data_IF_381613785375
#
_entry.id   IF_381613785375
#
_cell.length_a   1.000
_cell.length_b   1.000
_cell.length_c   1.000
_cell.angle_alpha   90.00
_cell.angle_beta   90.00
_cell.angle_gamma   90.00
#
_symmetry.space_group_name_H-M   'P 1'
#
loop_
_entity.id
_entity.type
_entity.pdbx_description
1 polymer ?
#
# COMPACT_ATOMS: atom_id res chain seq x y z
N UNK A 1 -22.54 62.88 36.47
CA UNK A 1 -21.41 62.73 37.35
C UNK A 1 -21.44 61.26 36.73
N UNK A 2 -19.78 60.99 36.61
CA UNK A 2 -19.63 59.39 36.75
C UNK A 2 -20.22 58.55 35.46
N UNK A 3 -19.31 58.27 34.82
CA UNK A 3 -18.41 56.50 34.33
C UNK A 3 -19.68 55.21 34.18
N UNK A 4 -19.64 54.32 33.20
CA UNK A 4 -18.39 53.67 32.86
C UNK A 4 -18.93 53.32 30.76
N UNK A 5 -17.76 52.87 30.87
CA UNK A 5 -17.89 52.05 28.85
C UNK A 5 -18.25 50.64 29.29
N UNK A 6 -18.39 49.55 28.98
CA UNK A 6 -18.24 48.71 28.26
C UNK A 6 -18.42 47.90 27.62
N UNK A 7 -17.39 47.36 26.36
CA UNK A 7 -17.57 46.58 25.63
C UNK A 7 -17.97 45.23 25.72
N UNK A 8 -18.48 44.73 24.98
CA UNK A 8 -19.36 43.07 25.14
C UNK A 8 -19.11 42.59 23.76
N UNK A 9 -17.96 41.82 23.82
CA UNK A 9 -16.93 41.49 22.55
C UNK A 9 -17.74 40.12 22.06
N UNK A 10 -18.04 40.10 20.84
CA UNK A 10 -18.16 39.19 20.26
C UNK A 10 -17.30 38.03 20.13
N UNK A 11 -17.63 37.00 21.15
CA UNK A 11 -16.45 35.47 20.65
C UNK A 11 -17.56 34.85 19.83
N UNK A 12 -16.90 35.45 18.53
CA UNK A 12 -16.79 34.10 17.33
C UNK A 12 -16.46 32.63 17.67
N UNK A 13 -17.13 31.68 18.15
CA UNK A 13 -16.60 30.52 18.29
C UNK A 13 -16.51 29.90 16.75
N UNK A 14 -15.53 30.17 16.66
CA UNK A 14 -14.86 29.67 15.42
C UNK A 14 -14.10 28.19 16.13
N UNK A 15 -15.49 27.27 16.06
CA UNK A 15 -15.23 25.17 16.30
C UNK A 15 -14.55 25.18 15.15
N UNK A 16 -13.42 25.55 14.88
CA UNK A 16 -12.07 24.95 13.34
C UNK A 16 -11.95 23.47 14.11
N UNK A 17 -12.78 22.66 13.40
CA UNK A 17 -12.84 21.11 12.96
C UNK A 17 -11.25 20.74 13.12
N UNK A 18 -9.81 21.19 14.01
CA UNK A 18 -8.73 20.91 13.42
C UNK A 18 -8.37 20.19 14.30
N UNK A 19 -9.16 19.77 15.38
CA UNK A 19 -8.78 18.66 16.89
C UNK A 19 -8.88 17.12 16.94
N UNK A 20 -8.74 16.48 15.95
CA UNK A 20 -8.91 15.02 16.13
C UNK A 20 -7.32 14.02 15.37
N UNK A 21 -6.67 15.01 15.54
CA UNK A 21 -5.19 14.24 15.24
C UNK A 21 -4.12 14.10 16.40
N UNK A 22 -4.77 14.89 17.55
CA UNK A 22 -3.90 14.74 18.90
C UNK A 22 -4.38 13.84 20.05
N UNK A 23 -5.52 13.04 19.53
CA UNK A 23 -6.35 12.18 20.98
C UNK A 23 -6.08 10.80 19.78
N UNK A 24 -5.26 10.04 19.41
CA UNK A 24 -5.08 9.03 18.87
C UNK A 24 -3.59 8.48 19.42
N UNK A 25 -3.80 8.28 20.92
CA UNK A 25 -2.17 7.75 21.89
C UNK A 25 -1.69 6.59 21.25
N UNK A 26 -0.65 6.63 19.98
CA UNK A 26 -0.14 5.45 19.13
C UNK A 26 -1.25 4.55 18.50
N UNK A 27 -2.79 4.51 19.18
CA UNK A 27 -3.41 3.43 18.70
C UNK A 27 -3.38 3.39 16.83
N UNK A 28 -4.04 2.06 16.88
CA UNK A 28 -4.14 1.75 14.94
C UNK A 28 -5.48 1.64 14.72
N UNK A 29 -5.90 2.74 14.10
CA UNK A 29 -7.26 2.87 13.95
C UNK A 29 -7.59 2.88 12.33
N UNK A 30 -8.65 2.85 12.05
CA UNK A 30 -9.17 2.55 10.54
C UNK A 30 -9.10 4.16 9.98
N UNK A 31 -9.07 5.09 10.75
CA UNK A 31 -9.16 6.72 9.97
C UNK A 31 -7.69 6.20 10.23
N UNK A 32 -6.38 5.99 10.24
CA UNK A 32 -5.03 6.58 10.32
C UNK A 32 -4.95 5.26 9.68
N UNK A 33 -5.31 4.21 8.84
CA UNK A 33 -5.03 3.67 8.37
C UNK A 33 -5.44 3.78 6.38
N UNK A 34 -6.85 4.18 6.67
CA UNK A 34 -6.79 4.76 5.31
C UNK A 34 -5.99 5.98 5.05
N UNK A 35 -6.08 6.27 3.75
CA UNK A 35 -5.12 7.07 2.79
C UNK A 35 -4.40 6.48 1.63
N UNK A 36 -3.37 7.09 0.96
CA UNK A 36 -2.92 6.94 -0.31
C UNK A 36 -1.30 6.22 0.34
N UNK A 37 -0.82 5.25 -0.09
CA UNK A 37 0.31 4.30 0.54
C UNK A 37 0.87 3.64 -0.53
N UNK A 38 2.10 4.04 -0.85
CA UNK A 38 3.51 3.19 -1.09
C UNK A 38 3.63 2.02 -0.26
N UNK A 39 3.40 0.63 -1.04
CA UNK A 39 3.95 -0.21 0.15
C UNK A 39 4.85 -1.21 -0.74
N UNK A 40 6.34 -1.48 -0.06
CA UNK A 40 7.26 -2.75 -1.08
C UNK A 40 7.69 -3.77 -0.62
N UNK A 41 7.53 -5.00 -0.63
CA UNK A 41 7.86 -6.03 -0.42
C UNK A 41 8.76 -6.54 -1.24
N UNK A 42 9.77 -7.25 -0.46
CA UNK A 42 10.78 -8.08 -1.18
C UNK A 42 10.82 -9.35 -0.46
N UNK A 43 10.65 -10.59 -1.39
CA UNK A 43 10.56 -11.84 -1.28
C UNK A 43 11.49 -12.31 -1.61
N UNK A 44 12.53 -12.87 -1.71
CA UNK A 44 14.24 -13.30 -1.28
C UNK A 44 14.48 -14.43 -1.92
N UNK A 45 13.35 -15.72 -1.81
CA UNK A 45 13.37 -17.04 -1.90
C UNK A 45 12.62 -17.38 -3.83
N UNK A 46 11.85 -16.14 -3.53
CA UNK A 46 11.24 -15.90 -4.82
C UNK A 46 12.07 -15.15 -6.12
N UNK A 47 13.06 -14.26 -5.53
CA UNK A 47 13.69 -13.62 -6.71
C UNK A 47 12.61 -12.71 -6.87
N UNK A 48 11.98 -12.00 -6.00
CA UNK A 48 11.27 -11.20 -6.59
C UNK A 48 11.05 -9.62 -5.19
N UNK A 49 10.42 -8.72 -6.05
CA UNK A 49 9.99 -7.66 -5.21
C UNK A 49 8.81 -6.93 -5.95
N UNK A 50 7.77 -6.37 -4.96
CA UNK A 50 6.71 -5.63 -5.41
C UNK A 50 6.50 -4.48 -5.15
N UNK A 51 5.93 -3.57 -5.31
CA UNK A 51 5.59 -2.11 -4.85
C UNK A 51 4.11 -2.03 -5.01
N UNK A 52 3.03 -1.76 -4.23
CA UNK A 52 1.96 -1.64 -4.54
C UNK A 52 1.57 0.12 -4.31
N UNK A 53 0.80 0.74 -4.94
CA UNK A 53 0.30 2.03 -4.97
C UNK A 53 -1.01 1.46 -4.22
N UNK A 54 -1.24 1.89 -3.22
CA UNK A 54 -2.31 1.45 -2.43
C UNK A 54 -3.69 2.55 -2.21
N UNK A 55 -4.31 2.70 -2.39
CA UNK A 55 -5.71 4.01 -1.64
C UNK A 55 -6.34 2.76 -1.49
N UNK A 56 -6.84 3.03 -0.10
CA UNK A 56 -7.58 2.87 0.95
C UNK A 56 -8.25 3.80 1.70
N UNK A 57 -9.66 3.60 1.02
CA UNK A 57 -11.09 4.42 0.77
C UNK A 57 -11.49 4.16 2.57
N UNK A 58 -11.95 5.52 2.81
CA UNK A 58 -12.84 5.31 4.29
C UNK A 58 -14.02 4.96 4.30
N UNK A 59 -14.69 4.50 3.04
CA UNK A 59 -15.55 3.39 3.08
C UNK A 59 -15.49 2.05 2.86
N UNK A 60 -14.04 1.44 3.05
CA UNK A 60 -13.71 0.27 3.13
C UNK A 60 -13.49 -0.42 1.90
N UNK A 61 -13.99 0.27 0.69
CA UNK A 61 -12.70 0.56 -1.02
C UNK A 61 -11.37 0.27 -0.58
N UNK A 62 -11.17 -0.68 -1.88
CA UNK A 62 -9.41 -0.81 -2.29
C UNK A 62 -9.06 -0.60 -2.94
N UNK A 63 -8.14 0.99 -4.01
CA UNK A 63 -7.63 0.12 -5.32
C UNK A 63 -6.15 -0.34 -4.67
N UNK A 64 -5.59 -0.65 -6.02
CA UNK A 64 -4.27 -1.70 -5.84
C UNK A 64 -3.73 -1.69 -7.21
N UNK A 65 -2.49 -0.40 -7.37
CA UNK A 65 -1.95 -0.26 -8.76
C UNK A 65 -0.35 -0.88 -8.24
N UNK A 66 -0.11 -2.30 -8.66
CA UNK A 66 1.09 -3.13 -7.62
C UNK A 66 2.49 -3.08 -9.47
N UNK A 67 2.90 -3.13 -9.18
CA UNK A 67 4.39 -3.70 -9.84
C UNK A 67 5.15 -4.37 -9.38
N UNK A 68 5.38 -5.77 -9.98
CA UNK A 68 5.99 -6.53 -9.62
C UNK A 68 7.54 -6.92 -10.75
N UNK A 69 8.54 -7.21 -10.17
CA UNK A 69 10.38 -7.21 -10.69
C UNK A 69 10.32 -8.52 -10.54
N UNK A 70 10.53 -9.04 -11.11
CA UNK A 70 11.16 -10.68 -11.27
C UNK A 70 11.90 -11.05 -12.67
N UNK A 71 13.22 -11.37 -12.35
CA UNK A 71 13.90 -11.75 -10.71
C UNK A 71 14.48 -10.20 -10.32
N UNK A 72 15.14 -10.41 -9.28
CA UNK A 72 15.47 -9.30 -8.98
C UNK A 72 16.60 -8.82 -9.45
N UNK A 73 17.37 -9.70 -9.92
CA UNK A 73 18.82 -9.58 -10.56
C UNK A 73 18.53 -9.05 -12.11
N UNK A 74 19.71 -8.53 -13.00
CA UNK A 74 19.34 -8.67 -14.05
C UNK A 74 19.60 -9.54 -15.08
N UNK A 75 18.89 -9.86 -16.01
CA UNK A 75 18.07 -8.92 -16.49
C UNK A 75 16.56 -9.14 -15.79
N UNK A 76 15.69 -8.23 -15.29
CA UNK A 76 14.44 -7.94 -14.52
C UNK A 76 13.56 -8.05 -15.45
N UNK A 77 12.83 -8.79 -15.69
CA UNK A 77 11.06 -8.24 -16.24
C UNK A 77 10.19 -7.82 -14.88
N UNK A 78 9.73 -6.15 -15.44
CA UNK A 78 8.42 -5.85 -14.64
C UNK A 78 7.04 -5.88 -15.41
N UNK A 79 6.11 -6.23 -14.30
CA UNK A 79 4.74 -6.50 -14.79
C UNK A 79 3.82 -5.37 -14.04
N UNK A 80 2.85 -4.87 -14.52
CA UNK A 80 1.84 -3.76 -13.64
C UNK A 80 0.29 -4.45 -13.82
N UNK A 81 -0.07 -4.44 -12.59
CA UNK A 81 -1.21 -5.38 -12.04
C UNK A 81 -1.90 -4.26 -11.51
N UNK A 82 -3.65 -4.19 -11.72
CA UNK A 82 -4.24 -3.47 -11.07
C UNK A 82 -5.58 -4.31 -10.46
N UNK A 83 -6.05 -3.74 -9.39
CA UNK A 83 -6.68 -4.35 -8.89
C UNK A 83 -7.69 -3.66 -7.96
N UNK A 84 -8.76 -4.08 -7.89
CA UNK A 84 -9.78 -3.21 -7.15
C UNK A 84 -10.61 -4.38 -5.54
N UNK A 85 -11.15 -3.78 -5.05
CA UNK A 85 -12.07 -4.69 -3.60
C UNK A 85 -12.32 -4.39 -2.37
N UNK A 86 -11.99 -4.60 -1.53
CA UNK A 86 -12.58 -4.04 -0.12
C UNK A 86 -11.16 -4.36 0.85
N UNK A 87 -11.08 -3.48 1.51
CA UNK A 87 -10.20 -3.95 3.20
C UNK A 87 -11.54 -3.46 4.09
N UNK A 88 -10.44 -4.46 5.49
CA UNK A 88 -11.17 -3.74 6.36
C UNK A 88 -10.23 -4.12 7.56
N UNK A 89 -10.37 -3.53 8.89
CA UNK A 89 -9.15 -3.81 9.82
C UNK A 89 -10.45 -4.34 10.82
N UNK A 90 -10.10 -5.17 11.54
CA UNK A 90 -9.73 -5.43 12.99
C UNK A 90 -8.71 -4.51 14.12
N UNK A 91 -9.18 -3.31 14.39
CA UNK A 91 -7.91 -2.82 15.43
C UNK A 91 -7.82 -3.64 16.67
N UNK A 92 -8.30 -4.39 17.13
CA UNK A 92 -8.11 -5.41 18.46
C UNK A 92 -6.86 -5.90 18.37
N UNK A 93 -6.50 -7.07 16.74
CA UNK A 93 -5.59 -7.29 17.14
C UNK A 93 -4.72 -7.00 15.71
N UNK A 94 -4.87 -5.92 15.22
CA UNK A 94 -4.22 -5.23 14.10
C UNK A 94 -4.58 -5.76 12.52
N UNK A 95 -5.21 -6.69 12.68
CA UNK A 95 -5.39 -7.45 11.40
C UNK A 95 -6.04 -6.64 10.40
N UNK A 96 -5.25 -6.80 9.46
CA UNK A 96 -5.68 -5.69 7.88
C UNK A 96 -5.82 -6.53 7.17
N UNK A 97 -7.01 -6.69 6.37
CA UNK A 97 -7.54 -7.66 5.48
C UNK A 97 -7.73 -6.91 4.19
N UNK A 98 -7.35 -7.44 2.81
CA UNK A 98 -7.78 -7.32 1.91
C UNK A 98 -8.57 -7.96 1.25
N UNK A 99 -9.61 -8.22 0.68
CA UNK A 99 -9.85 -8.57 -0.64
C UNK A 99 -10.16 -7.82 -1.80
N UNK A 100 -9.66 -8.35 -2.77
CA UNK A 100 -9.55 -8.00 -3.95
C UNK A 100 -9.39 -8.37 -5.42
N UNK A 101 -9.72 -8.25 -6.45
CA UNK A 101 -9.96 -8.86 -8.12
C UNK A 101 -8.78 -7.84 -8.26
N UNK A 102 -8.36 -8.59 -9.57
CA UNK A 102 -7.02 -8.58 -10.04
C UNK A 102 -7.83 -8.24 -11.59
N UNK A 103 -7.68 -7.07 -12.22
CA UNK A 103 -8.33 -6.57 -12.88
C UNK A 103 -7.64 -6.29 -14.56
N UNK A 104 -6.35 -6.43 -14.67
CA UNK A 104 -5.33 -6.66 -16.01
C UNK A 104 -4.10 -6.56 -14.87
N UNK A 105 -3.46 -7.47 -16.11
CA UNK A 105 -1.97 -7.25 -15.85
C UNK A 105 -1.38 -6.96 -17.25
N UNK A 106 -0.01 -6.02 -16.96
CA UNK A 106 0.94 -5.47 -18.40
C UNK A 106 1.95 -5.57 -17.98
N UNK A 107 2.83 -5.85 -19.04
CA UNK A 107 4.49 -6.05 -19.80
C UNK A 107 4.82 -4.41 -19.50
N UNK A 108 5.76 -4.33 -18.36
CA UNK A 108 6.69 -2.91 -18.74
C UNK A 108 7.99 -2.78 -18.58
N UNK A 109 8.84 -3.94 -19.24
CA UNK A 109 10.26 -4.17 -19.52
C UNK A 109 10.81 -3.21 -19.90
N UNK A 110 12.21 -2.74 -19.23
CA UNK A 110 12.95 -1.66 -19.79
C UNK A 110 13.46 -2.37 -21.23
N UNK A 111 14.33 -1.37 -21.95
CA UNK A 111 15.03 -1.95 -23.13
C UNK A 111 15.67 -3.22 -23.10
N UNK A 112 16.68 -3.32 -21.53
CA UNK A 112 17.40 -3.75 -21.56
C UNK A 112 17.26 -5.28 -21.18
N UNK A 113 15.86 -5.53 -20.57
CA UNK A 113 15.31 -6.57 -20.81
C UNK A 113 14.38 -7.44 -21.85
N UNK A 114 14.21 -6.57 -23.07
CA UNK A 114 13.79 -6.59 -24.21
C UNK A 114 15.17 -6.90 -24.94
N UNK A 115 15.94 -6.49 -24.57
CA UNK A 115 17.26 -6.94 -25.60
C UNK A 115 17.56 -8.03 -25.17
N UNK A 116 18.07 -8.23 -23.76
CA UNK A 116 18.04 -9.99 -23.51
C UNK A 116 17.39 -10.64 -24.17
N UNK A 117 16.13 -10.57 -23.68
CA UNK A 117 14.60 -11.51 -24.90
C UNK A 117 15.32 -12.08 -25.86
N UNK A 118 15.92 -10.80 -27.10
CA UNK A 118 15.79 -10.80 -28.50
C UNK A 118 16.85 -11.38 -28.41
N UNK A 119 18.08 -11.20 -27.21
CA UNK A 119 19.53 -12.17 -27.68
C UNK A 119 19.55 -13.42 -27.16
N UNK A 120 18.89 -13.74 -26.18
CA UNK A 120 18.59 -15.33 -25.64
C UNK A 120 17.27 -15.36 -25.62
N UNK A 121 16.75 -16.89 -26.40
CA UNK A 121 15.07 -17.71 -26.40
C UNK A 121 15.20 -17.92 -25.22
N UNK A 122 16.13 -18.36 -23.75
CA UNK A 122 15.49 -18.85 -22.98
C UNK A 122 15.28 -17.94 -21.99
N UNK A 123 15.15 -16.48 -21.84
CA UNK A 123 14.79 -15.38 -21.09
C UNK A 123 13.19 -15.36 -21.83
N UNK A 124 12.84 -15.16 -23.20
CA UNK A 124 11.60 -15.34 -23.92
C UNK A 124 10.72 -16.29 -23.19
N UNK A 125 11.46 -17.40 -23.18
CA UNK A 125 10.26 -18.81 -22.55
C UNK A 125 10.38 -18.13 -20.69
N UNK A 126 11.08 -17.81 -20.39
CA UNK A 126 10.90 -17.56 -19.00
C UNK A 126 10.14 -16.43 -18.72
N UNK A 127 10.37 -15.33 -19.05
CA UNK A 127 8.85 -14.12 -19.16
C UNK A 127 7.54 -14.67 -19.97
N UNK A 128 7.40 -15.29 -20.96
CA UNK A 128 6.13 -16.05 -21.26
C UNK A 128 5.40 -16.88 -20.35
N UNK A 129 6.23 -17.50 -19.49
CA UNK A 129 5.74 -18.12 -18.15
C UNK A 129 5.58 -17.15 -17.22
N UNK A 130 6.77 -16.17 -16.73
CA UNK A 130 5.85 -15.16 -15.81
C UNK A 130 4.96 -14.73 -16.39
N UNK A 131 4.47 -13.99 -17.42
CA UNK A 131 3.37 -13.72 -17.90
C UNK A 131 2.39 -14.32 -17.59
N UNK A 132 2.51 -15.08 -18.34
CA UNK A 132 1.11 -16.24 -17.64
C UNK A 132 0.99 -16.84 -16.60
N UNK A 133 1.70 -16.84 -15.08
CA UNK A 133 1.63 -16.93 -14.04
C UNK A 133 0.50 -15.41 -13.21
N UNK A 134 0.55 -14.73 -13.77
CA UNK A 134 0.29 -13.53 -13.38
C UNK A 134 -0.89 -13.21 -13.99
N UNK A 135 -1.18 -13.01 -15.36
CA UNK A 135 -2.66 -13.08 -16.62
C UNK A 135 -3.48 -14.24 -15.46
N UNK A 136 -2.98 -15.37 -15.44
CA UNK A 136 -4.04 -16.55 -14.69
C UNK A 136 -4.62 -15.93 -13.09
N UNK A 137 -3.83 -14.65 -12.98
CA UNK A 137 -5.10 -13.97 -11.90
C UNK A 137 -6.05 -13.03 -12.05
N UNK A 138 -6.19 -12.81 -13.21
CA UNK A 138 -6.67 -11.87 -13.67
C UNK A 138 -8.59 -11.93 -13.46
N UNK A 139 -9.48 -10.99 -12.60
CA UNK A 139 -10.79 -11.73 -12.73
C UNK A 139 -10.98 -13.02 -11.67
N UNK A 140 -9.73 -12.68 -10.87
CA UNK A 140 -9.82 -14.03 -9.41
C UNK A 140 -9.57 -12.91 -8.32
N UNK A 141 -10.59 -13.21 -7.46
CA UNK A 141 -10.35 -12.63 -6.39
C UNK A 141 -9.75 -13.20 -5.03
N UNK A 142 -9.00 -12.41 -4.45
CA UNK A 142 -7.64 -13.12 -3.85
C UNK A 142 -7.73 -12.20 -2.19
N UNK A 143 -7.81 -13.15 -0.98
CA UNK A 143 -7.82 -12.32 0.65
C UNK A 143 -6.19 -12.85 0.98
N UNK A 144 -5.89 -11.07 1.21
CA UNK A 144 -4.50 -11.06 1.74
C UNK A 144 -4.67 -11.01 3.07
N UNK A 145 -4.19 -11.00 3.98
CA UNK A 145 -4.02 -11.04 5.84
C UNK A 145 -3.02 -10.55 6.31
N UNK A 146 -2.80 -9.48 6.63
CA UNK A 146 -1.71 -8.53 7.03
C UNK A 146 -1.98 -8.50 8.67
N UNK A 147 -1.01 -8.35 9.45
CA UNK A 147 -1.00 -7.54 10.67
C UNK A 147 -0.34 -6.22 10.78
N UNK A 148 -0.43 -5.18 11.10
CA UNK A 148 -0.08 -4.12 11.23
C UNK A 148 1.18 -3.76 12.39
N UNK A 149 2.07 -4.26 12.21
CA UNK A 149 3.23 -4.05 13.35
C UNK A 149 4.03 -3.01 13.77
N UNK A 150 3.39 -1.49 13.13
CA UNK A 150 3.92 -0.18 12.73
C UNK A 150 2.95 0.66 12.41
N UNK A 151 2.61 1.74 13.21
CA UNK A 151 1.94 3.08 12.31
C UNK A 151 2.17 4.18 13.19
N UNK A 152 3.60 4.98 12.38
CA UNK A 152 3.99 5.92 13.10
C UNK A 152 4.71 7.41 12.05
N UNK A 153 4.93 8.10 12.92
CA UNK A 153 5.06 9.41 11.87
C UNK A 153 6.28 9.43 11.62
N UNK A 154 6.80 9.39 11.01
CA UNK A 154 8.71 9.54 10.36
C UNK A 154 8.90 10.88 10.24
N UNK A 155 9.54 11.59 10.97
CA UNK A 155 10.04 12.81 11.60
C UNK A 155 10.84 13.66 10.80
N UNK A 156 11.60 12.69 9.57
CA UNK A 156 13.00 13.21 8.66
C UNK A 156 12.09 13.55 7.43
N UNK A 157 11.19 12.83 7.04
CA UNK A 157 10.48 12.63 5.78
C UNK A 157 9.15 13.63 5.97
N UNK A 158 8.40 14.21 7.51
CA UNK A 158 7.21 14.01 7.67
C UNK A 158 5.93 13.29 7.78
N UNK A 159 6.34 12.13 6.89
CA UNK A 159 5.23 11.37 6.58
C UNK A 159 5.22 9.93 7.20
N UNK A 160 3.91 9.67 7.32
CA UNK A 160 3.32 7.99 7.82
C UNK A 160 4.14 7.15 7.71
N UNK A 161 4.22 6.11 7.89
CA UNK A 161 4.98 5.31 7.72
C UNK A 161 4.25 3.79 8.70
N UNK A 162 4.13 2.66 7.58
CA UNK A 162 3.63 1.26 8.13
C UNK A 162 3.74 -0.15 7.66
N UNK A 163 3.84 -0.28 8.85
CA UNK A 163 5.05 -1.89 8.38
C UNK A 163 3.77 -2.54 8.44
N UNK A 164 3.63 -3.36 7.51
CA UNK A 164 2.83 -4.75 7.26
C UNK A 164 3.41 -6.22 7.35
N UNK A 165 3.50 -7.27 8.50
CA UNK A 165 3.56 -8.29 8.27
C UNK A 165 2.50 -9.48 8.16
N UNK A 166 2.92 -10.45 7.02
CA UNK A 166 2.32 -11.36 6.43
C UNK A 166 2.79 -12.71 6.73
N UNK A 167 2.53 -13.99 7.95
CA UNK A 167 2.98 -15.20 8.20
C UNK A 167 2.29 -15.59 6.94
N UNK A 168 2.90 -16.61 6.91
CA UNK A 168 2.89 -17.86 6.16
C UNK A 168 2.88 -19.19 6.65
N UNK A 169 2.91 -20.65 6.37
CA UNK A 169 3.21 -21.83 7.37
C UNK A 169 4.82 -21.50 7.19
N UNK A 170 5.38 -21.15 6.46
CA UNK A 170 7.05 -21.28 6.36
C UNK A 170 7.58 -20.28 6.51
N UNK A 171 7.25 -19.16 6.29
CA UNK A 171 7.96 -17.48 6.68
C UNK A 171 7.04 -16.35 6.88
N UNK A 172 7.84 -15.36 7.26
CA UNK A 172 7.01 -13.80 7.84
C UNK A 172 7.51 -12.80 6.79
N UNK A 173 6.60 -12.34 5.87
CA UNK A 173 6.89 -11.21 5.12
C UNK A 173 6.82 -9.96 5.84
N UNK A 174 7.49 -9.16 5.55
CA UNK A 174 8.00 -7.55 5.53
C UNK A 174 7.48 -6.98 5.18
N UNK A 175 6.00 -5.90 5.00
CA UNK A 175 6.22 -4.93 3.55
C UNK A 175 6.61 -3.65 4.80
N UNK A 176 7.31 -2.56 3.53
CA UNK A 176 7.08 -1.10 4.49
C UNK A 176 6.44 -0.32 3.35
N UNK A 177 5.38 0.61 3.84
CA UNK A 177 4.41 1.40 3.22
C UNK A 177 5.11 3.07 4.07
N UNK A 178 5.10 3.63 2.77
CA UNK A 178 4.77 5.11 2.75
C UNK A 178 3.99 6.13 2.45
N UNK A 179 3.16 7.06 3.88
CA UNK A 179 1.81 7.61 2.88
C UNK A 179 2.46 8.51 1.72
N UNK A 180 2.03 8.23 1.11
CA UNK A 180 2.07 9.32 -0.16
C UNK A 180 0.93 10.77 0.03
#
# INVERSE_FOLDING_TARGET
MKKLFLLGLTLSFLSGCTLTDLIDNGKITQRKVSGEWQCTSIYPEHNLTTVNNLRLNRDGTLVNNRTIIEPIDKPFFVYEITGTGTWQLSELDHKLTYTFTTNWVQRRHTEEALDAIKKDSRYKLYEENLFKKYSKRVNKSNTINFVISSLTRDMELGRDMMTLTQKTAQKSYTTACVRQ
#
